data_IF_344686604027
#
_entry.id   IF_344686604027
#
_cell.length_a   1.000
_cell.length_b   1.000
_cell.length_c   1.000
_cell.angle_alpha   90.00
_cell.angle_beta   90.00
_cell.angle_gamma   90.00
#
_symmetry.space_group_name_H-M   'P 1'
#
loop_
_entity.id
_entity.type
_entity.pdbx_description
1 polymer ?
#
# COMPACT_ATOMS: atom_id res chain seq x y z
N UNK A 1 8.04 -5.29 3.23
CA UNK A 1 7.45 -4.25 2.96
C UNK A 1 6.30 -4.98 2.60
N UNK A 2 5.03 -4.17 2.64
CA UNK A 2 3.27 -4.39 2.76
C UNK A 2 2.86 -3.84 1.25
N UNK A 3 2.68 -4.07 0.64
CA UNK A 3 1.68 -3.47 -0.72
C UNK A 3 0.71 -2.98 -0.24
N UNK A 4 0.89 -1.58 -1.00
CA UNK A 4 -0.06 -0.25 -0.32
C UNK A 4 -1.62 -0.21 -1.04
N UNK A 5 -2.47 0.72 -0.93
CA UNK A 5 -3.65 0.92 -1.89
C UNK A 5 -3.34 1.10 -3.12
N UNK A 6 -1.97 1.55 -3.36
CA UNK A 6 -1.80 1.99 -4.48
C UNK A 6 -1.39 0.99 -5.85
N UNK A 7 -0.82 0.22 -5.07
CA UNK A 7 -0.54 -1.29 -5.78
C UNK A 7 -1.60 -1.91 -5.81
N UNK A 8 -2.93 -2.43 -5.13
CA UNK A 8 -4.17 -2.84 -5.30
C UNK A 8 -4.98 -2.41 -6.20
N UNK A 9 -5.37 -0.90 -6.29
CA UNK A 9 -5.63 -0.18 -7.20
C UNK A 9 -5.51 -0.50 -8.09
N UNK A 10 -4.10 -0.30 -8.80
CA UNK A 10 -3.41 -0.75 -9.73
C UNK A 10 -4.20 -1.85 -10.57
N UNK A 11 -2.90 -2.93 -9.65
CA UNK A 11 -3.65 -4.11 -9.93
C UNK A 11 -5.10 -4.34 -10.23
N UNK A 12 -6.24 -4.12 -9.77
CA UNK A 12 -7.72 -3.98 -9.84
C UNK A 12 -8.28 -3.60 -11.38
N UNK A 13 -7.18 -2.07 -11.36
CA UNK A 13 -7.72 -1.46 -12.59
C UNK A 13 -7.48 -2.56 -14.01
N UNK A 14 -6.36 -3.23 -13.76
CA UNK A 14 -5.71 -4.26 -14.82
C UNK A 14 -6.70 -5.26 -15.11
N UNK A 15 -6.62 -6.20 -13.91
CA UNK A 15 -7.41 -7.21 -14.09
C UNK A 15 -9.08 -7.44 -14.07
N UNK A 16 -9.44 -6.35 -13.80
CA UNK A 16 -10.81 -5.94 -13.62
C UNK A 16 -11.77 -7.24 -12.70
N UNK A 17 -12.53 -6.40 -12.25
CA UNK A 17 -13.69 -7.22 -11.82
C UNK A 17 -14.82 -8.27 -12.18
N UNK A 18 -14.94 -9.15 -11.60
CA UNK A 18 -15.94 -10.28 -12.54
C UNK A 18 -16.64 -11.30 -11.19
N UNK A 19 -17.72 -11.05 -10.98
CA UNK A 19 -19.19 -11.26 -9.44
C UNK A 19 -18.85 -12.95 -9.75
N UNK A 20 -19.18 -13.28 -10.68
CA UNK A 20 -19.14 -14.69 -11.33
C UNK A 20 -17.49 -15.43 -11.71
N UNK A 21 -17.57 -17.10 -11.60
CA UNK A 21 -16.40 -17.54 -12.26
C UNK A 21 -16.93 -17.35 -13.72
N UNK A 22 -15.78 -17.65 -14.49
CA UNK A 22 -15.58 -17.32 -15.79
C UNK A 22 -14.62 -18.13 -16.17
N UNK A 23 -14.25 -18.68 -17.65
CA UNK A 23 -12.99 -19.25 -18.15
C UNK A 23 -12.41 -18.26 -18.61
N UNK A 24 -10.74 -18.21 -18.30
CA UNK A 24 -9.74 -17.46 -18.79
C UNK A 24 -9.40 -17.67 -20.28
N UNK A 25 -8.20 -17.15 -20.59
CA UNK A 25 -7.74 -17.05 -21.88
C UNK A 25 -6.95 -18.92 -22.14
N UNK A 26 -6.32 -19.32 -20.87
CA UNK A 26 -6.30 -20.50 -21.32
C UNK A 26 -6.61 -21.63 -20.17
N UNK A 27 -7.91 -21.41 -20.62
CA UNK A 27 -9.52 -22.33 -20.29
C UNK A 27 -9.52 -22.23 -18.39
N UNK A 28 -9.00 -21.60 -17.63
CA UNK A 28 -8.99 -21.90 -16.42
C UNK A 28 -10.25 -20.85 -15.95
N UNK A 29 -11.41 -21.85 -14.74
CA UNK A 29 -11.67 -20.88 -14.49
C UNK A 29 -11.04 -19.81 -13.33
N UNK A 30 -11.45 -19.24 -13.10
CA UNK A 30 -11.04 -17.92 -13.00
C UNK A 30 -12.76 -16.75 -12.33
N UNK A 31 -12.37 -15.94 -10.96
CA UNK A 31 -13.20 -14.81 -10.64
C UNK A 31 -12.29 -13.66 -10.02
N UNK A 32 -13.46 -12.77 -9.28
CA UNK A 32 -12.64 -11.52 -9.02
C UNK A 32 -12.14 -10.43 -9.32
N UNK A 33 -10.56 -10.88 -9.14
CA UNK A 33 -9.30 -9.75 -9.52
C UNK A 33 -8.68 -11.01 -10.35
N UNK A 34 -8.88 -12.09 -10.99
CA UNK A 34 -7.90 -12.72 -11.68
C UNK A 34 -7.32 -14.11 -10.98
N UNK A 35 -8.42 -14.67 -9.84
CA UNK A 35 -8.21 -15.62 -8.35
C UNK A 35 -8.84 -16.64 -9.27
N UNK A 36 -8.00 -17.74 -9.72
CA UNK A 36 -7.98 -18.85 -9.81
C UNK A 36 -8.10 -20.28 -8.87
N UNK A 37 -7.49 -19.87 -8.16
CA UNK A 37 -6.99 -20.33 -6.90
C UNK A 37 -7.73 -20.08 -5.49
N UNK A 38 -8.75 -20.55 -4.73
CA UNK A 38 -8.98 -20.40 -3.22
C UNK A 38 -8.04 -20.33 -2.41
N UNK A 39 -7.85 -19.31 -0.86
CA UNK A 39 -6.48 -19.67 -0.30
C UNK A 39 -6.38 -21.18 0.20
N UNK A 40 -7.54 -22.13 0.13
CA UNK A 40 -7.43 -23.36 0.46
C UNK A 40 -7.46 -24.43 -0.05
N UNK A 41 -6.15 -23.80 -1.93
CA UNK A 41 -5.93 -24.22 -2.41
C UNK A 41 -6.86 -24.86 -3.62
N UNK A 42 -7.58 -24.74 -3.27
CA UNK A 42 -8.96 -25.53 -4.03
C UNK A 42 -9.16 -24.71 -5.01
N UNK A 43 -9.18 -25.15 -6.60
CA UNK A 43 -9.41 -24.20 -8.00
C UNK A 43 -11.13 -23.62 -7.91
N UNK A 44 -10.78 -22.69 -8.76
CA UNK A 44 -12.50 -22.25 -8.54
C UNK A 44 -13.17 -23.13 -9.24
N UNK A 45 -14.48 -22.86 -9.59
CA UNK A 45 -15.11 -23.84 -10.00
C UNK A 45 -16.67 -23.51 -11.30
N UNK A 46 -17.23 -23.70 -11.69
CA UNK A 46 -18.49 -23.39 -12.78
C UNK A 46 -19.06 -22.54 -11.34
N UNK A 47 -20.39 -21.80 -11.39
CA UNK A 47 -21.19 -21.21 -10.78
C UNK A 47 -21.11 -20.66 -8.98
N UNK A 48 -19.83 -20.76 -8.52
CA UNK A 48 -19.12 -19.36 -7.82
C UNK A 48 -19.42 -18.19 -7.86
N UNK A 49 -19.45 -17.93 -6.85
CA UNK A 49 -19.79 -15.96 -6.92
C UNK A 49 -18.92 -15.49 -5.94
N UNK A 50 -18.84 -14.17 -5.97
CA UNK A 50 -17.70 -13.46 -4.69
C UNK A 50 -18.44 -12.39 -5.17
N UNK A 51 -18.46 -11.33 -3.87
CA UNK A 51 -18.44 -10.22 -3.70
C UNK A 51 -17.55 -9.13 -3.68
N UNK A 52 -17.48 -7.78 -4.26
CA UNK A 52 -16.49 -7.27 -4.38
C UNK A 52 -15.65 -6.88 -3.61
N UNK A 53 -16.04 -6.90 -2.39
CA UNK A 53 -15.46 -6.84 -1.04
C UNK A 53 -14.49 -8.01 -0.22
N UNK A 54 -14.96 -8.84 -0.99
CA UNK A 54 -14.04 -10.73 -0.81
C UNK A 54 -13.30 -10.65 -1.93
N UNK A 55 -13.72 -10.25 -2.81
CA UNK A 55 -12.54 -10.48 -3.95
C UNK A 55 -11.34 -9.13 -3.61
N UNK A 56 -11.48 -7.79 -3.26
CA UNK A 56 -10.77 -7.12 -2.76
C UNK A 56 -9.99 -7.57 -1.51
N UNK A 57 -10.73 -8.59 -0.49
CA UNK A 57 -9.71 -8.59 -0.07
C UNK A 57 -8.36 -10.06 -0.35
N UNK A 58 -9.38 -10.92 -0.73
CA UNK A 58 -8.14 -12.07 -1.52
C UNK A 58 -7.34 -11.17 -2.31
N UNK A 59 -7.67 -10.50 -3.20
CA UNK A 59 -6.72 -9.57 -4.08
C UNK A 59 -5.75 -9.06 -3.33
N UNK A 60 -5.71 -8.17 -2.47
CA UNK A 60 -4.86 -8.49 -1.14
C UNK A 60 -4.17 -9.16 -0.75
N UNK A 61 -4.33 -10.28 -0.17
CA UNK A 61 -3.73 -11.30 0.14
C UNK A 61 -2.58 -11.71 -0.72
N UNK A 62 -3.72 -12.36 -2.59
CA UNK A 62 -2.40 -12.56 -3.56
C UNK A 62 -1.59 -11.92 -3.62
N UNK A 63 -2.02 -10.60 -3.89
CA UNK A 63 -1.12 -9.46 -4.29
C UNK A 63 0.61 -9.54 -3.41
N UNK A 64 0.32 -9.44 -1.70
CA UNK A 64 0.99 -9.49 -1.15
C UNK A 64 1.82 -10.68 -1.11
N UNK A 65 1.56 -11.76 -1.49
CA UNK A 65 2.09 -13.32 -0.75
C UNK A 65 3.57 -13.33 -2.34
N UNK A 66 2.77 -12.95 -3.34
CA UNK A 66 3.66 -12.22 -4.90
C UNK A 66 4.66 -11.81 -4.39
N UNK A 67 4.09 -10.38 -3.69
CA UNK A 67 5.33 -9.16 -3.54
C UNK A 67 6.52 -9.68 -2.56
N UNK A 68 5.84 -10.73 -1.66
CA UNK A 68 6.83 -11.10 -0.74
C UNK A 68 8.30 -11.74 -1.14
N UNK A 69 8.45 -11.91 -2.96
CA UNK A 69 9.29 -12.40 -3.15
C UNK A 69 10.42 -11.51 -3.99
N UNK A 70 9.89 -10.34 -3.63
CA UNK A 70 10.59 -8.96 -4.19
C UNK A 70 11.80 -9.06 -3.01
N UNK A 71 11.62 -9.28 -2.26
CA UNK A 71 12.50 -8.91 -0.52
C UNK A 71 13.17 -9.90 -0.79
N UNK A 72 13.03 -11.49 -1.21
CA UNK A 72 14.11 -12.47 -1.72
C UNK A 72 15.05 -12.17 -2.58
N UNK A 73 14.60 -11.14 -3.70
CA UNK A 73 15.85 -11.29 -4.59
C UNK A 73 16.56 -9.65 -4.96
N UNK A 74 15.93 -8.72 -4.35
CA UNK A 74 16.15 -7.23 -4.50
C UNK A 74 16.74 -6.96 -3.53
N UNK A 75 17.91 -6.37 -3.25
CA UNK A 75 18.91 -6.17 -2.13
C UNK A 75 19.28 -4.79 -1.87
N UNK A 76 18.45 -3.82 -2.94
CA UNK A 76 18.61 -2.49 -2.46
C UNK A 76 17.66 -2.11 -1.70
N UNK A 77 17.47 -0.77 -0.75
CA UNK A 77 16.43 -0.14 -0.53
C UNK A 77 15.02 0.11 -1.28
N UNK A 78 13.86 -0.31 -1.43
CA UNK A 78 12.62 0.26 -1.76
C UNK A 78 12.43 1.36 -1.46
N UNK A 79 11.46 2.62 -2.43
CA UNK A 79 10.32 3.20 -1.60
C UNK A 79 9.02 2.48 -1.55
N UNK A 80 8.42 2.85 -1.42
CA UNK A 80 6.71 2.00 -1.29
C UNK A 80 6.20 2.36 -2.38
N UNK A 81 6.60 3.16 -3.49
CA UNK A 81 5.80 3.21 -4.84
C UNK A 81 6.87 2.18 -5.68
N UNK A 82 8.13 1.88 -5.80
CA UNK A 82 8.85 0.89 -6.37
C UNK A 82 8.14 -0.02 -6.01
N UNK A 83 8.08 -0.52 -4.98
CA UNK A 83 7.97 -1.89 -4.15
C UNK A 83 6.29 -2.37 -4.58
N UNK A 84 5.42 -1.23 -4.69
CA UNK A 84 4.05 -1.21 -5.10
C UNK A 84 3.79 -1.85 -7.05
N UNK A 85 4.82 -1.09 -7.47
CA UNK A 85 4.95 -1.21 -8.83
C UNK A 85 5.42 -2.32 -9.52
N UNK A 86 6.39 -3.12 -8.78
CA UNK A 86 6.80 -4.24 -8.76
C UNK A 86 5.71 -5.26 -8.32
N UNK A 87 5.22 -5.02 -7.50
CA UNK A 87 4.25 -6.18 -7.14
C UNK A 87 3.09 -5.76 -7.95
N UNK A 88 2.86 -5.29 -8.84
CA UNK A 88 1.75 -5.15 -9.79
C UNK A 88 2.10 -5.76 -11.24
N UNK A 89 3.57 -5.59 -11.13
CA UNK A 89 4.52 -6.40 -12.10
C UNK A 89 4.24 -8.17 -12.58
N UNK A 90 4.73 -8.41 -11.25
CA UNK A 90 4.61 -9.84 -11.01
C UNK A 90 3.47 -10.32 -10.34
N UNK A 91 2.02 -9.82 -9.98
CA UNK A 91 0.36 -10.35 -10.10
C UNK A 91 0.74 -10.88 -11.58
N UNK A 92 0.81 -9.64 -12.49
CA UNK A 92 0.51 -9.94 -13.84
C UNK A 92 1.39 -11.08 -14.50
N UNK A 93 2.48 -10.99 -13.88
CA UNK A 93 4.08 -12.06 -14.95
C UNK A 93 4.33 -13.27 -14.51
N UNK A 94 3.78 -13.27 -12.79
CA UNK A 94 4.11 -14.50 -12.00
C UNK A 94 5.21 -13.88 -11.06
N UNK A 95 5.14 -14.40 -9.69
CA UNK A 95 5.75 -13.88 -8.34
C UNK A 95 7.50 -14.45 -8.37
N UNK A 96 7.76 -15.30 -9.70
CA UNK A 96 9.31 -15.56 -9.52
C UNK A 96 9.92 -14.69 -11.16
N UNK A 97 9.22 -13.70 -11.64
CA UNK A 97 9.81 -13.04 -12.77
C UNK A 97 10.50 -12.46 -12.89
N UNK A 98 11.13 -11.68 -11.67
CA UNK A 98 12.10 -10.96 -11.30
C UNK A 98 13.77 -12.06 -11.07
N UNK A 99 13.22 -13.42 -10.82
CA UNK A 99 14.60 -14.65 -10.48
C UNK A 99 15.26 -14.49 -11.77
N UNK A 100 16.46 -14.33 -12.05
CA UNK A 100 17.21 -14.38 -13.21
C UNK A 100 17.14 -13.19 -13.96
N UNK A 101 16.65 -12.29 -13.78
CA UNK A 101 16.44 -11.32 -15.03
C UNK A 101 17.31 -10.20 -14.99
N UNK A 102 17.73 -9.91 -15.99
CA UNK A 102 18.11 -8.67 -16.24
C UNK A 102 17.44 -7.44 -15.39
N UNK A 103 16.26 -7.02 -15.19
CA UNK A 103 15.62 -6.10 -14.65
C UNK A 103 16.07 -6.41 -13.69
N UNK A 104 15.87 -7.66 -12.94
CA UNK A 104 16.88 -7.73 -11.09
C UNK A 104 18.24 -7.31 -11.31
N UNK A 105 19.08 -7.35 -11.85
CA UNK A 105 20.18 -6.75 -12.04
C UNK A 105 20.54 -5.19 -12.23
N UNK A 106 19.16 -4.98 -12.64
CA UNK A 106 19.05 -3.27 -12.76
C UNK A 106 18.81 -3.00 -11.71
N UNK A 107 17.90 -3.19 -10.92
CA UNK A 107 17.06 -3.48 -9.77
C UNK A 107 18.59 -3.25 -9.05
N UNK A 108 18.80 -4.38 -8.51
CA UNK A 108 20.09 -3.98 -7.74
C UNK A 108 21.24 -3.03 -7.61
N UNK A 109 21.38 -2.44 -9.02
CA UNK A 109 22.63 -2.02 -9.45
C UNK A 109 21.62 -0.16 -9.12
N UNK A 110 20.47 -0.20 -8.77
CA UNK A 110 20.30 1.21 -8.56
C UNK A 110 19.82 1.79 -9.72
N UNK A 111 19.83 1.03 -11.06
CA UNK A 111 19.45 1.41 -12.22
C UNK A 111 18.27 2.39 -12.91
N UNK A 112 17.61 2.94 -12.15
CA UNK A 112 15.94 3.24 -12.38
C UNK A 112 15.26 3.13 -13.72
N UNK A 113 16.40 3.89 -14.37
CA UNK A 113 15.81 4.28 -16.11
C UNK A 113 16.28 2.94 -16.64
N UNK A 114 17.16 2.14 -15.88
CA UNK A 114 17.14 0.60 -17.02
C UNK A 114 15.98 -0.58 -17.05
N UNK A 115 15.59 -0.12 -15.35
CA UNK A 115 14.72 -0.99 -14.88
C UNK A 115 13.39 -0.68 -15.89
N UNK A 116 13.15 0.78 -15.48
CA UNK A 116 12.00 1.00 -16.38
C UNK A 116 11.96 0.70 -18.46
N UNK A 117 13.19 0.84 -19.00
CA UNK A 117 13.07 0.46 -20.42
C UNK A 117 12.98 -1.16 -20.06
N UNK A 118 13.70 -2.10 -19.20
CA UNK A 118 13.08 -3.27 -19.07
C UNK A 118 12.11 -4.01 -19.11
N UNK A 119 11.11 -3.19 -17.98
CA UNK A 119 9.97 -3.69 -17.83
C UNK A 119 9.02 -3.23 -19.23
N UNK A 120 9.20 -2.53 -19.98
CA UNK A 120 8.09 -2.44 -21.48
C UNK A 120 8.74 -3.64 -22.36
N UNK A 121 9.43 -4.37 -22.26
CA UNK A 121 10.35 -5.60 -22.88
C UNK A 121 9.02 -6.49 -22.78
N UNK A 122 8.44 -6.63 -21.27
CA UNK A 122 7.51 -7.81 -20.72
C UNK A 122 5.67 -6.70 -21.61
N UNK A 123 5.39 -6.76 -22.91
CA UNK A 123 4.30 -6.48 -23.25
C UNK A 123 3.78 -7.28 -24.64
N UNK A 124 4.61 -8.65 -24.53
CA UNK A 124 4.04 -9.46 -25.59
C UNK A 124 3.07 -10.75 -24.61
N UNK A 125 1.92 -11.23 -25.30
CA UNK A 125 1.43 -12.47 -25.29
C UNK A 125 0.84 -13.25 -26.02
N UNK A 126 0.99 -14.57 -26.57
CA UNK A 126 0.65 -15.34 -27.75
C UNK A 126 1.47 -15.30 -28.56
N UNK A 127 3.14 -14.62 -28.31
CA UNK A 127 4.14 -14.19 -29.21
C UNK A 127 3.65 -12.74 -30.19
N UNK A 128 2.65 -11.89 -29.70
CA UNK A 128 2.22 -10.39 -30.16
C UNK A 128 2.45 -9.64 -28.94
N UNK A 129 2.86 -8.11 -29.27
CA UNK A 129 2.65 -7.19 -28.49
C UNK A 129 1.42 -6.70 -28.73
N UNK A 130 0.83 -6.38 -27.44
CA UNK A 130 -0.48 -6.20 -27.33
C UNK A 130 -0.08 -5.07 -26.43
N UNK A 131 -1.05 -3.93 -27.29
CA UNK A 131 -1.31 -2.27 -26.40
C UNK A 131 -1.58 -2.48 -25.12
N UNK A 132 -2.68 -3.36 -24.71
CA UNK A 132 -2.89 -3.50 -23.36
C UNK A 132 -1.54 -3.23 -22.25
N UNK A 133 -1.44 -4.62 -22.81
CA UNK A 133 0.04 -4.36 -21.67
C UNK A 133 0.98 -3.67 -21.76
N UNK A 134 1.13 -3.00 -23.18
CA UNK A 134 2.01 -1.44 -23.16
C UNK A 134 2.00 -0.86 -21.84
N UNK A 135 -0.01 -0.59 -22.19
CA UNK A 135 -0.35 0.33 -21.41
C UNK A 135 -0.53 0.27 -19.79
N UNK A 136 -0.18 -1.11 -19.20
CA UNK A 136 -0.21 -1.41 -18.17
C UNK A 136 1.53 -1.24 -17.87
N UNK A 137 2.17 -1.46 -18.64
CA UNK A 137 3.64 -1.59 -18.12
C UNK A 137 4.42 0.09 -18.27
N UNK A 138 3.48 1.15 -18.44
CA UNK A 138 3.72 2.61 -18.80
C UNK A 138 3.08 2.56 -17.29
N UNK A 139 1.68 2.41 -16.75
CA UNK A 139 1.22 2.84 -15.48
C UNK A 139 2.09 2.71 -14.39
N UNK A 140 2.51 1.39 -14.51
CA UNK A 140 3.51 0.70 -13.69
C UNK A 140 4.71 1.32 -13.43
N UNK A 141 5.34 1.32 -14.60
CA UNK A 141 6.42 2.27 -14.13
C UNK A 141 5.97 3.73 -14.21
N UNK A 142 5.22 4.56 -14.18
CA UNK A 142 4.56 5.50 -14.27
C UNK A 142 4.65 5.56 -12.32
N UNK A 143 4.11 4.70 -11.98
CA UNK A 143 3.85 4.60 -10.15
C UNK A 143 5.69 3.89 -9.65
N UNK A 144 6.22 3.59 -10.34
CA UNK A 144 7.81 2.87 -10.20
C UNK A 144 8.82 3.97 -9.66
N UNK A 145 8.50 5.45 -10.77
CA UNK A 145 9.30 6.60 -10.93
C UNK A 145 8.91 7.60 -10.37
N UNK A 146 7.61 7.79 -9.51
CA UNK A 146 7.07 8.40 -8.46
C UNK A 146 7.90 8.74 -7.50
N UNK A 147 8.15 9.91 -7.16
CA UNK A 147 9.43 9.55 -6.03
C UNK A 147 8.33 10.04 -4.75
N UNK A 148 8.64 9.34 -3.75
CA UNK A 148 8.08 9.12 -2.89
C UNK A 148 8.50 10.30 -1.53
N UNK A 149 7.46 11.37 -1.48
CA UNK A 149 7.84 12.07 -0.50
C UNK A 149 8.28 11.65 0.89
N UNK A 150 9.57 11.96 1.14
CA UNK A 150 10.33 11.36 2.56
C UNK A 150 9.72 13.15 3.23
N UNK A 151 8.72 12.84 4.03
CA UNK A 151 8.56 14.02 4.93
C UNK A 151 9.80 13.52 6.07
N UNK A 152 10.95 14.94 5.90
CA UNK A 152 11.67 14.82 7.07
C UNK A 152 10.81 14.83 8.68
N UNK A 153 10.99 13.99 9.12
CA UNK A 153 10.37 13.97 10.89
C UNK A 153 11.29 14.28 11.40
N UNK A 154 12.60 14.11 11.21
CA UNK A 154 13.56 14.58 11.97
C UNK A 154 13.33 16.25 12.43
N UNK A 155 12.63 16.90 11.78
CA UNK A 155 12.50 18.31 12.01
C UNK A 155 11.41 18.75 12.94
N UNK A 156 10.27 18.07 13.07
CA UNK A 156 8.87 18.22 13.44
C UNK A 156 8.83 17.00 14.98
N UNK A 157 9.98 16.79 14.81
CA UNK A 157 9.67 16.04 16.67
C UNK A 157 10.41 17.15 17.51
N UNK A 158 9.53 18.20 18.26
CA UNK A 158 10.36 18.66 19.16
C UNK A 158 9.94 17.63 20.55
N UNK A 159 11.29 17.83 21.22
CA UNK A 159 11.04 17.07 22.59
C UNK A 159 10.50 18.31 23.68
N UNK A 160 9.71 18.28 24.38
CA UNK A 160 9.83 18.69 25.77
C UNK A 160 10.05 17.64 26.68
N UNK A 161 11.62 17.95 27.25
CA UNK A 161 11.82 17.05 28.51
C UNK A 161 10.93 17.34 29.64
N UNK A 162 10.34 16.29 30.46
CA UNK A 162 9.71 16.93 31.72
C UNK A 162 10.12 15.61 32.38
N UNK A 163 10.88 16.01 33.63
CA UNK A 163 10.80 14.82 34.34
C UNK A 163 10.24 14.23 35.49
N UNK A 164 10.38 13.24 36.02
CA UNK A 164 9.86 12.50 36.94
C UNK A 164 8.57 12.11 37.70
N UNK A 165 7.62 10.80 36.40
CA UNK A 165 7.12 9.95 36.63
C UNK A 165 5.59 9.61 35.80
N UNK A 166 5.87 7.94 35.54
CA UNK A 166 4.64 7.96 34.31
C UNK A 166 3.30 7.51 35.12
N UNK A 167 2.60 7.31 33.71
CA UNK A 167 1.74 6.60 33.41
C UNK A 167 1.01 7.18 32.05
N UNK A 168 0.00 6.31 31.31
CA UNK A 168 -0.55 5.71 29.77
C UNK A 168 -1.19 6.55 29.25
N UNK A 169 -0.55 6.71 27.33
CA UNK A 169 -1.02 7.24 26.77
C UNK A 169 -2.24 7.87 26.37
N UNK A 170 -2.79 8.61 25.69
CA UNK A 170 -4.26 9.12 25.06
C UNK A 170 -4.50 10.26 23.93
N UNK A 171 -5.56 9.63 22.83
CA UNK A 171 -5.68 10.43 21.59
C UNK A 171 -6.97 10.65 21.38
N UNK A 172 -7.53 11.77 20.92
CA UNK A 172 -8.94 12.44 20.09
C UNK A 172 -9.25 12.61 19.36
N UNK A 173 -10.38 12.34 18.64
CA UNK A 173 -10.79 12.28 17.26
C UNK A 173 -12.33 13.23 16.68
N UNK A 174 -12.25 13.80 15.54
CA UNK A 174 -13.35 14.26 14.93
C UNK A 174 -13.19 14.42 13.23
N UNK A 175 -14.88 14.95 12.80
CA UNK A 175 -15.16 15.00 11.72
C UNK A 175 -14.97 16.50 10.97
N UNK A 176 -14.53 17.19 9.91
CA UNK A 176 -14.24 18.23 9.66
C UNK A 176 -14.33 18.68 8.13
N UNK A 177 -15.21 19.39 7.46
CA UNK A 177 -15.14 19.78 6.16
C UNK A 177 -14.20 20.90 5.90
N UNK A 178 -13.08 20.95 6.34
CA UNK A 178 -11.50 21.97 5.11
C UNK A 178 -10.85 21.44 6.18
N UNK A 179 -9.74 22.26 5.66
CA UNK A 179 -8.51 21.95 6.13
C UNK A 179 -8.03 22.85 7.24
N UNK A 180 -8.64 23.70 6.82
CA UNK A 180 -8.39 25.02 8.36
C UNK A 180 -9.18 24.51 8.92
N UNK A 181 -10.18 23.94 9.20
CA UNK A 181 -11.58 23.28 10.67
C UNK A 181 -10.40 22.49 11.07
N UNK A 182 -10.01 21.39 10.37
CA UNK A 182 -9.48 20.76 10.97
C UNK A 182 -8.09 21.22 11.87
N UNK A 183 -7.20 21.94 10.79
CA UNK A 183 -6.06 22.47 12.04
C UNK A 183 -6.55 23.95 12.81
N UNK A 184 -7.25 24.34 12.85
CA UNK A 184 -7.81 25.12 13.93
C UNK A 184 -8.63 24.40 14.92
N UNK A 185 -9.32 23.17 15.30
CA UNK A 185 -9.49 21.79 15.87
C UNK A 185 -7.95 21.20 16.30
N UNK A 186 -7.02 20.73 15.85
CA UNK A 186 -5.88 20.62 16.47
C UNK A 186 -4.71 21.76 17.32
N UNK A 187 -4.92 23.23 16.68
CA UNK A 187 -4.69 23.95 17.64
C UNK A 187 -5.42 23.72 18.66
N UNK A 188 -6.09 23.91 18.45
CA UNK A 188 -7.18 24.23 20.23
C UNK A 188 -6.78 22.33 21.12
N UNK A 189 -6.38 21.40 20.11
CA UNK A 189 -6.24 20.33 20.70
C UNK A 189 -4.88 20.19 21.41
N UNK A 190 -4.01 21.02 20.82
CA UNK A 190 -2.61 21.15 21.21
C UNK A 190 -2.59 21.82 22.12
N UNK A 191 -3.38 23.17 22.12
CA UNK A 191 -3.92 23.81 23.52
C UNK A 191 -4.26 22.93 24.78
N UNK A 192 -5.16 21.88 24.54
CA UNK A 192 -5.62 21.64 25.64
C UNK A 192 -4.47 19.74 25.88
N UNK A 193 -3.36 20.13 24.99
CA UNK A 193 -2.29 18.97 25.50
C UNK A 193 -2.68 17.40 24.99
N UNK A 194 -3.86 17.47 23.50
CA UNK A 194 -3.47 16.46 22.61
C UNK A 194 -3.11 15.92 21.74
N UNK A 195 -2.79 14.60 21.42
CA UNK A 195 -2.34 14.23 20.22
C UNK A 195 -3.45 14.19 18.84
N UNK A 196 -3.27 14.72 18.09
CA UNK A 196 -3.62 15.37 16.81
C UNK A 196 -2.88 14.33 15.02
N UNK A 197 -4.26 13.90 14.45
CA UNK A 197 -3.86 13.57 12.83
C UNK A 197 -4.69 13.37 12.10
N UNK A 198 -4.27 13.62 10.79
CA UNK A 198 -5.20 13.54 9.48
C UNK A 198 -4.77 12.47 8.77
N UNK A 199 -5.49 12.27 7.99
CA UNK A 199 -5.71 11.29 6.84
C UNK A 199 -7.11 11.30 5.71
N UNK A 200 -6.47 11.46 4.61
CA UNK A 200 -7.75 11.72 3.58
C UNK A 200 -8.89 10.33 3.53
N UNK A 201 -10.02 10.81 3.78
CA UNK A 201 -10.91 9.71 3.81
C UNK A 201 -10.84 9.32 2.82
N UNK A 202 -10.87 7.43 2.57
CA UNK A 202 -11.10 6.46 1.70
C UNK A 202 -13.17 7.09 1.69
N UNK A 203 -13.20 7.42 0.45
CA UNK A 203 -14.58 7.72 -0.03
C UNK A 203 -15.85 6.96 0.22
N UNK A 204 -17.17 7.24 0.97
CA UNK A 204 -18.37 7.36 0.33
C UNK A 204 -18.94 8.65 0.72
N UNK A 205 -19.80 9.29 0.17
CA UNK A 205 -20.47 10.62 -0.11
C UNK A 205 -19.59 12.01 0.17
N UNK A 206 -19.54 12.80 -1.10
CA UNK A 206 -19.68 14.33 -1.10
C UNK A 206 -18.41 14.42 -0.12
N UNK A 207 -17.63 15.33 -0.41
CA UNK A 207 -16.99 16.74 0.54
C UNK A 207 -15.34 16.00 0.68
N UNK A 208 -14.45 16.56 0.78
CA UNK A 208 -13.16 16.23 0.92
C UNK A 208 -12.80 16.56 2.76
N UNK A 209 -12.51 15.54 3.15
CA UNK A 209 -12.42 15.18 4.72
C UNK A 209 -11.31 14.48 5.00
N UNK A 210 -10.45 14.92 6.28
CA UNK A 210 -9.48 13.54 7.42
C UNK A 210 -10.12 12.59 8.11
N UNK A 211 -9.69 11.49 8.28
CA UNK A 211 -9.78 10.40 9.14
C UNK A 211 -8.77 10.13 10.50
N UNK A 212 -8.94 9.76 11.04
CA UNK A 212 -8.36 9.69 13.01
C UNK A 212 -8.39 8.29 13.58
N UNK A 213 -7.35 7.91 14.31
CA UNK A 213 -6.92 6.56 14.86
C UNK A 213 -6.80 6.86 16.29
N UNK A 214 -7.18 6.52 17.13
CA UNK A 214 -6.94 6.27 18.69
C UNK A 214 -6.77 4.82 19.03
N UNK A 215 -5.62 4.46 19.87
CA UNK A 215 -5.35 3.45 21.02
C UNK A 215 -4.40 3.59 21.90
N UNK A 216 -4.66 2.88 23.23
CA UNK A 216 -3.84 2.64 24.21
C UNK A 216 -2.68 1.72 23.86
N UNK A 217 -1.57 2.16 24.70
CA UNK A 217 -0.42 1.42 24.50
C UNK A 217 0.48 1.35 25.95
N UNK A 218 1.02 -0.30 25.93
CA UNK A 218 1.50 -0.13 27.06
C UNK A 218 3.07 0.24 27.21
N UNK A 219 3.78 0.73 26.47
CA UNK A 219 5.01 1.36 26.32
C UNK A 219 5.16 2.05 24.99
N UNK A 220 5.93 3.19 25.18
CA UNK A 220 6.11 4.01 24.53
C UNK A 220 7.10 3.56 23.28
N UNK A 221 8.17 2.69 23.18
CA UNK A 221 8.52 1.91 22.01
C UNK A 221 7.60 1.36 21.63
N UNK A 222 6.50 0.55 21.75
CA UNK A 222 5.49 0.26 21.18
C UNK A 222 4.76 0.69 20.53
N UNK A 223 4.74 1.99 21.24
CA UNK A 223 3.82 2.75 20.39
C UNK A 223 4.41 3.41 19.01
N UNK A 224 5.73 3.86 19.16
CA UNK A 224 6.44 4.32 18.13
C UNK A 224 7.08 3.18 17.23
N UNK A 225 7.36 2.01 17.08
CA UNK A 225 7.27 1.20 16.61
C UNK A 225 5.97 0.92 15.53
N UNK A 226 5.02 1.04 16.38
CA UNK A 226 3.23 0.73 15.28
C UNK A 226 3.10 2.22 14.90
N UNK A 227 3.54 3.14 15.36
CA UNK A 227 3.59 4.51 14.53
C UNK A 227 4.72 4.79 13.30
N UNK A 228 5.81 4.10 12.96
CA UNK A 228 6.88 4.04 12.02
C UNK A 228 6.21 2.99 11.30
N UNK A 229 6.00 1.62 11.47
CA UNK A 229 5.10 0.72 10.45
C UNK A 229 3.95 1.47 9.43
N UNK A 230 3.26 2.25 10.26
CA UNK A 230 2.03 2.53 9.64
C UNK A 230 2.71 4.04 8.88
N UNK A 231 3.39 4.74 8.93
CA UNK A 231 4.00 5.52 8.28
C UNK A 231 4.86 5.47 7.18
N UNK A 232 5.59 4.12 7.14
CA UNK A 232 6.18 3.63 6.42
C UNK A 232 5.34 2.80 5.46
N UNK A 233 4.17 2.04 5.88
CA UNK A 233 3.20 1.75 5.14
C UNK A 233 2.44 2.12 4.47
N UNK A 234 2.45 3.62 4.57
CA UNK A 234 1.87 5.20 3.99
C UNK A 234 0.42 4.53 4.50
N UNK A 235 0.11 4.50 5.25
CA UNK A 235 -1.07 4.49 6.39
C UNK A 235 -1.14 5.88 7.05
N UNK A 236 0.19 6.42 7.39
CA UNK A 236 -0.12 7.76 8.25
C UNK A 236 1.34 8.80 7.53
N UNK A 237 0.57 9.90 7.43
CA UNK A 237 1.44 11.03 6.86
C UNK A 237 2.45 11.42 8.11
N UNK A 238 2.08 11.39 9.39
CA UNK A 238 2.87 11.87 10.86
C UNK A 238 2.47 11.24 11.61
N UNK A 239 3.03 11.01 13.22
CA UNK A 239 3.04 10.89 13.85
C UNK A 239 3.11 11.65 15.48
N UNK A 240 2.59 11.74 17.00
CA UNK A 240 2.82 12.00 17.46
C UNK A 240 2.92 11.52 18.73
N UNK A 241 3.04 11.16 19.96
CA UNK A 241 3.39 10.12 21.06
C UNK A 241 3.18 11.08 22.52
N UNK A 242 2.28 10.69 22.99
CA UNK A 242 1.77 11.49 24.28
C UNK A 242 1.39 10.40 25.60
N UNK A 243 2.24 10.27 26.79
CA UNK A 243 1.53 9.54 27.83
C UNK A 243 0.26 10.35 28.49
N UNK A 244 -0.31 9.54 29.51
CA UNK A 244 -1.30 10.15 30.53
C UNK A 244 -1.64 9.80 31.56
N UNK A 245 -1.46 9.75 32.74
CA UNK A 245 -1.93 9.68 33.97
C UNK A 245 -3.17 9.62 34.10
N UNK A 246 -3.41 8.41 34.56
CA UNK A 246 -4.95 8.64 35.54
C UNK A 246 -5.08 9.87 36.32
#
# INVERSE_FOLDING_TARGET
>A
MEISNNALNLIAKWEGFRSDAYIGPDNVWTIGYGTTKWPSGKAVEKGQTITKEDAWELLRKQAQEHATTIEYYVKVPLNQNQYDALASFQYNLGRYILRNSALLVYLNNKQWEQVSKEMLLYCNAGGKKLQGLVNRRLDEIALFLKPVVIIDVSKKIEYIEIDKEPKKFRIQSGKYNSQEAMLAAMNDALKQYYLAYAEPVKGSSNENGWRFISGWYNAIEEAKIIAERAILANKLSYATIRGTTL
#
